data_IF_816575752171
#
_entry.id   IF_816575752171
#
_cell.length_a   1.000
_cell.length_b   1.000
_cell.length_c   1.000
_cell.angle_alpha   90.00
_cell.angle_beta   90.00
_cell.angle_gamma   90.00
#
_symmetry.space_group_name_H-M   'P 1'
#
loop_
_entity.id
_entity.type
_entity.pdbx_description
1 polymer ?
#
# COMPACT_ATOMS: atom_id res chain seq x y z
N UNK A 1 -1.85 -23.45 9.61
CA UNK A 1 -2.82 -22.78 9.98
C UNK A 1 -3.36 -22.64 8.44
N UNK A 2 -4.57 -22.57 8.20
CA UNK A 2 -5.51 -22.34 6.68
C UNK A 2 -5.53 -21.03 7.12
N UNK A 3 -4.50 -20.35 6.04
CA UNK A 3 -4.29 -18.47 5.27
C UNK A 3 -5.45 -18.33 5.11
N UNK A 4 -6.22 -18.93 4.15
CA UNK A 4 -7.55 -18.64 3.29
C UNK A 4 -8.88 -18.55 4.54
N UNK A 5 -8.89 -19.09 5.24
CA UNK A 5 -9.73 -19.20 6.78
C UNK A 5 -9.54 -17.87 7.69
N UNK A 6 -8.38 -17.26 7.41
CA UNK A 6 -8.13 -16.00 8.91
C UNK A 6 -8.82 -15.18 8.09
N UNK A 7 -9.57 -14.14 8.73
CA UNK A 7 -9.80 -12.47 8.87
C UNK A 7 -8.17 -12.09 8.95
N UNK A 8 -8.87 -10.49 8.41
CA UNK A 8 -7.27 -8.96 7.71
C UNK A 8 -7.11 -9.07 9.08
N UNK A 9 -7.55 -8.76 10.55
CA UNK A 9 -7.02 -8.78 11.76
C UNK A 9 -5.64 -10.28 12.22
N UNK A 10 -6.28 -11.11 11.96
CA UNK A 10 -5.51 -12.33 12.27
C UNK A 10 -4.31 -12.74 11.72
N UNK A 11 -4.52 -12.41 9.81
CA UNK A 11 -3.25 -12.12 9.40
C UNK A 11 -2.33 -11.17 9.53
N UNK A 12 -2.65 -9.78 10.12
CA UNK A 12 -2.47 -9.13 10.36
C UNK A 12 -1.44 -9.05 12.13
N UNK A 13 -1.93 -9.70 12.32
CA UNK A 13 -1.13 -9.78 13.68
C UNK A 13 0.20 -11.25 13.90
N UNK A 14 -0.27 -12.27 13.10
CA UNK A 14 0.38 -12.98 12.39
C UNK A 14 1.69 -12.11 11.90
N UNK A 15 1.40 -12.12 10.61
CA UNK A 15 2.48 -10.81 10.16
C UNK A 15 3.10 -10.08 10.86
N UNK A 16 3.17 -8.99 11.55
CA UNK A 16 3.32 -8.73 12.42
C UNK A 16 4.72 -9.57 14.01
N UNK A 17 3.77 -10.31 13.82
CA UNK A 17 4.89 -11.02 15.09
C UNK A 17 5.73 -11.93 14.05
N UNK A 18 5.56 -12.38 12.95
CA UNK A 18 6.67 -12.26 11.91
C UNK A 18 7.99 -11.85 12.25
N UNK A 19 7.67 -10.27 11.34
CA UNK A 19 8.08 -9.47 10.79
C UNK A 19 9.18 -9.30 12.30
N UNK A 20 8.38 -9.08 13.36
CA UNK A 20 9.18 -8.57 14.82
C UNK A 20 9.96 -9.74 15.65
N UNK A 21 9.66 -11.33 14.80
CA UNK A 21 10.59 -12.33 15.14
C UNK A 21 11.66 -12.10 14.01
N UNK A 22 11.60 -12.02 12.65
CA UNK A 22 12.45 -12.25 11.99
C UNK A 22 13.76 -10.88 12.00
N UNK A 23 12.90 -9.89 11.69
CA UNK A 23 13.72 -8.38 11.49
C UNK A 23 13.75 -7.75 12.83
N UNK A 24 12.96 -8.12 13.74
CA UNK A 24 13.34 -7.23 14.94
C UNK A 24 12.30 -6.07 15.35
N UNK A 25 12.08 -5.76 16.37
CA UNK A 25 11.28 -4.69 17.02
C UNK A 25 11.81 -3.13 15.74
N UNK A 26 13.10 -2.80 15.78
CA UNK A 26 13.14 -1.39 15.42
C UNK A 26 13.12 -1.81 13.68
N UNK A 27 13.21 -2.42 12.86
CA UNK A 27 13.45 -2.67 11.44
C UNK A 27 12.01 -3.45 11.13
N UNK A 28 11.09 -3.82 11.82
CA UNK A 28 9.78 -4.26 11.61
C UNK A 28 8.90 -2.70 11.39
N UNK A 29 9.43 -2.03 12.47
CA UNK A 29 8.86 -0.35 12.13
C UNK A 29 9.38 0.52 11.27
N UNK A 30 10.53 0.60 10.48
CA UNK A 30 11.04 0.99 9.48
C UNK A 30 10.26 0.24 8.12
N UNK A 31 9.82 -1.10 8.39
CA UNK A 31 9.40 -1.61 7.14
C UNK A 31 7.81 -0.80 7.13
N UNK A 32 7.13 -0.89 7.71
CA UNK A 32 5.77 -0.38 8.27
C UNK A 32 5.35 1.15 7.67
N UNK A 33 6.23 1.88 8.12
CA UNK A 33 6.33 3.24 7.84
C UNK A 33 6.70 3.06 6.61
N UNK A 34 7.22 2.75 6.12
CA UNK A 34 7.19 2.42 3.95
C UNK A 34 6.42 1.93 3.66
N UNK A 35 5.34 1.38 4.27
CA UNK A 35 4.45 0.56 3.58
C UNK A 35 3.26 1.47 3.84
N UNK A 36 2.94 2.51 2.72
CA UNK A 36 2.16 3.24 2.36
C UNK A 36 1.30 3.38 1.25
N UNK A 37 -0.09 3.64 1.27
CA UNK A 37 -0.99 3.68 0.09
C UNK A 37 -0.56 4.20 -0.60
N UNK A 38 -0.40 4.30 -1.90
CA UNK A 38 0.20 5.10 -3.23
C UNK A 38 -1.52 5.64 -3.59
N UNK A 39 -0.97 6.71 -3.73
CA UNK A 39 -1.68 7.54 -4.79
C UNK A 39 -1.63 8.31 -6.26
N UNK A 40 -0.43 7.14 -6.49
CA UNK A 40 0.02 7.37 -7.61
C UNK A 40 -1.18 6.91 -8.50
N UNK A 41 -1.45 7.29 -9.49
CA UNK A 41 -2.23 7.24 -10.96
C UNK A 41 -1.67 6.63 -11.80
N UNK A 42 -1.78 5.41 -12.19
CA UNK A 42 -1.21 5.14 -13.25
C UNK A 42 -1.93 4.79 -14.49
N UNK A 43 -2.77 5.88 -15.09
CA UNK A 43 -3.35 6.06 -15.99
C UNK A 43 -2.98 6.50 -17.08
N UNK A 44 -1.31 7.24 -17.06
CA UNK A 44 -0.78 8.31 -18.05
C UNK A 44 0.13 6.71 -18.59
N UNK A 45 1.03 6.01 -16.96
CA UNK A 45 1.82 5.38 -17.51
C UNK A 45 1.26 3.60 -18.41
N UNK A 46 0.23 3.32 -18.09
CA UNK A 46 -0.85 2.37 -18.58
C UNK A 46 -1.02 2.63 -19.94
N UNK A 47 -1.77 3.86 -20.27
CA UNK A 47 -1.72 4.59 -22.26
C UNK A 47 0.06 4.03 -22.62
N UNK A 48 0.38 4.44 -22.37
CA UNK A 48 2.53 4.27 -22.79
C UNK A 48 2.58 3.27 -22.90
N UNK A 49 2.15 2.19 -22.17
CA UNK A 49 2.54 0.80 -22.09
C UNK A 49 1.62 -0.67 -23.25
N UNK A 50 0.28 -0.01 -23.60
CA UNK A 50 -0.27 -0.33 -24.27
C UNK A 50 0.04 0.24 -25.39
N UNK A 51 0.48 1.04 -25.73
CA UNK A 51 0.36 1.71 -26.91
C UNK A 51 2.31 1.20 -27.57
N UNK A 52 2.62 0.96 -26.73
CA UNK A 52 3.77 0.21 -26.93
C UNK A 52 4.45 -1.16 -26.54
N UNK A 53 3.61 -2.14 -26.89
CA UNK A 53 3.79 -3.42 -26.00
C UNK A 53 4.60 -4.11 -26.95
N UNK A 54 5.51 -4.85 -26.38
CA UNK A 54 6.84 -5.21 -26.99
C UNK A 54 6.42 -6.93 -27.76
N UNK A 55 7.13 -7.21 -28.49
CA UNK A 55 6.47 -8.55 -28.92
C UNK A 55 6.54 -9.71 -27.82
N UNK A 56 6.03 -11.07 -27.80
CA UNK A 56 6.10 -11.79 -27.00
C UNK A 56 7.64 -12.55 -26.77
N UNK A 57 8.43 -12.63 -27.94
CA UNK A 57 9.31 -12.65 -28.15
C UNK A 57 10.39 -11.91 -27.54
N UNK A 58 10.39 -10.63 -28.03
CA UNK A 58 11.07 -9.51 -27.31
C UNK A 58 10.64 -9.34 -25.51
N UNK A 59 9.80 -10.03 -24.97
CA UNK A 59 9.33 -9.85 -23.60
C UNK A 59 10.65 -11.17 -22.86
N UNK A 60 10.16 -12.60 -23.41
CA UNK A 60 10.54 -13.29 -23.17
C UNK A 60 12.21 -13.99 -23.08
N UNK A 61 12.78 -12.81 -24.49
CA UNK A 61 14.23 -12.23 -24.20
C UNK A 61 15.00 -11.40 -23.34
N UNK A 62 14.42 -10.61 -22.87
CA UNK A 62 14.38 -9.83 -21.94
C UNK A 62 14.71 -10.33 -20.54
N UNK A 63 13.34 -11.71 -20.37
CA UNK A 63 13.42 -12.00 -19.08
C UNK A 63 14.48 -13.10 -18.70
N UNK A 64 14.87 -13.60 -20.14
CA UNK A 64 16.15 -14.99 -20.06
C UNK A 64 16.91 -14.26 -19.18
N UNK A 65 17.35 -12.48 -20.37
CA UNK A 65 18.61 -12.06 -20.05
C UNK A 65 18.22 -11.68 -18.16
N UNK A 66 17.47 -10.70 -17.78
CA UNK A 66 17.36 -10.81 -16.53
C UNK A 66 17.90 -12.34 -15.64
N UNK A 67 17.39 -13.31 -15.77
CA UNK A 67 17.63 -14.54 -15.05
C UNK A 67 18.77 -15.09 -14.48
N UNK A 68 19.76 -13.94 -15.47
CA UNK A 68 21.52 -14.65 -14.77
C UNK A 68 21.73 -13.27 -13.27
N UNK A 69 21.21 -11.88 -13.95
CA UNK A 69 21.52 -11.20 -13.61
C UNK A 69 20.68 -11.47 -12.04
N UNK A 70 19.70 -11.34 -11.77
CA UNK A 70 18.93 -11.78 -10.83
C UNK A 70 19.71 -12.99 -9.56
N UNK A 71 19.81 -13.90 -10.13
CA UNK A 71 20.90 -15.00 -9.52
C UNK A 71 22.08 -13.98 -8.76
N UNK A 72 22.80 -13.26 -9.36
CA UNK A 72 23.54 -12.65 -8.77
C UNK A 72 23.50 -11.71 -7.79
N UNK A 73 22.01 -10.70 -8.22
CA UNK A 73 21.88 -9.87 -7.15
C UNK A 73 21.37 -10.71 -6.09
N UNK A 74 19.88 -11.83 -6.56
CA UNK A 74 19.81 -12.48 -4.55
C UNK A 74 20.89 -12.89 -3.85
N UNK A 75 22.01 -13.34 -4.63
CA UNK A 75 23.20 -13.49 -3.84
C UNK A 75 23.74 -12.79 -2.92
N UNK A 76 24.03 -11.70 -3.62
CA UNK A 76 24.51 -10.11 -2.86
C UNK A 76 23.54 -9.73 -1.86
N UNK A 77 22.25 -9.79 -2.15
CA UNK A 77 21.61 -9.62 -1.27
C UNK A 77 21.38 -10.66 -0.07
N UNK A 78 21.12 -12.09 -0.18
CA UNK A 78 21.94 -12.89 0.94
C UNK A 78 22.87 -12.85 1.76
N UNK A 79 23.93 -12.17 0.84
CA UNK A 79 25.16 -12.16 1.91
C UNK A 79 24.86 -11.28 2.75
N UNK A 80 23.98 -9.71 1.87
CA UNK A 80 24.31 -8.86 2.85
C UNK A 80 23.10 -9.01 4.30
N UNK A 81 22.10 -9.68 3.73
CA UNK A 81 21.09 -10.22 4.78
C UNK A 81 21.73 -11.01 6.40
N UNK A 82 22.89 -12.03 5.66
CA UNK A 82 23.44 -12.56 6.60
C UNK A 82 24.24 -12.00 7.50
N UNK A 83 24.98 -10.76 6.93
CA UNK A 83 26.17 -9.59 7.28
C UNK A 83 25.59 -9.01 8.60
N UNK A 84 23.94 -8.76 8.07
CA UNK A 84 23.35 -7.81 9.43
C UNK A 84 22.88 -8.91 10.41
N UNK A 85 22.42 -10.17 10.20
CA UNK A 85 22.14 -10.95 10.92
C UNK A 85 23.17 -11.22 11.81
N UNK A 86 24.68 -11.09 11.66
CA UNK A 86 25.66 -10.99 12.34
C UNK A 86 26.49 -9.71 13.02
N UNK A 87 25.18 -8.71 12.91
CA UNK A 87 25.64 -7.10 13.54
C UNK A 87 27.01 -6.44 12.18
N UNK A 88 27.10 -6.90 11.82
CA UNK A 88 28.06 -6.93 10.64
C UNK A 88 28.19 -5.65 10.10
N UNK A 89 26.54 -4.87 9.85
CA UNK A 89 26.27 -3.90 8.88
C UNK A 89 24.79 -3.84 9.36
N UNK A 90 24.39 -2.45 8.70
CA UNK A 90 22.78 -1.88 8.56
C UNK A 90 21.79 -2.12 7.85
N UNK A 91 21.08 -2.60 6.90
CA UNK A 91 20.55 -3.07 6.04
C UNK A 91 19.59 -1.13 5.67
N UNK A 92 19.71 -0.98 4.16
CA UNK A 92 19.12 -0.29 4.00
C UNK A 92 17.47 0.02 3.96
N UNK A 93 17.08 0.99 3.51
CA UNK A 93 15.35 0.96 3.70
C UNK A 93 15.03 0.07 2.53
N UNK A 94 15.17 0.33 1.64
CA UNK A 94 15.10 -0.35 0.02
C UNK A 94 15.21 -2.38 0.82
N UNK A 95 15.94 -2.38 0.95
CA UNK A 95 16.18 -4.10 1.87
C UNK A 95 15.63 -4.18 2.77
N UNK A 96 15.47 -3.20 3.73
CA UNK A 96 14.29 -4.09 4.86
C UNK A 96 12.85 -3.42 4.41
N UNK A 97 12.28 -3.08 3.27
CA UNK A 97 10.87 -2.92 2.73
C UNK A 97 11.11 -4.61 2.01
N UNK A 98 12.19 -4.72 0.96
CA UNK A 98 12.49 -6.08 0.20
C UNK A 98 12.19 -7.51 1.15
N UNK A 99 13.08 -7.52 1.75
CA UNK A 99 13.31 -8.45 3.46
C UNK A 99 11.60 -8.46 4.20
N UNK A 100 10.93 -7.33 4.52
CA UNK A 100 9.74 -7.65 5.21
C UNK A 100 8.92 -8.45 3.98
N UNK A 101 8.84 -7.30 2.78
CA UNK A 101 8.17 -8.04 1.76
C UNK A 101 8.14 -9.67 2.27
N UNK A 102 9.34 -10.17 1.22
CA UNK A 102 10.04 -11.61 1.61
C UNK A 102 8.97 -12.15 2.95
N UNK A 103 9.79 -12.05 3.88
CA UNK A 103 8.96 -12.37 5.03
C UNK A 103 7.65 -12.71 5.04
N UNK A 104 6.78 -11.96 4.81
CA UNK A 104 5.34 -12.13 4.71
C UNK A 104 4.31 -12.90 3.57
N UNK A 105 5.32 -12.88 2.66
CA UNK A 105 5.09 -13.59 1.41
C UNK A 105 5.37 -15.44 1.98
N UNK A 106 6.42 -15.66 2.67
CA UNK A 106 6.98 -17.10 2.74
C UNK A 106 5.94 -17.31 4.04
N UNK A 107 5.65 -15.98 4.55
CA UNK A 107 4.82 -17.13 5.71
C UNK A 107 3.21 -17.06 5.70
N UNK A 108 2.74 -16.11 4.72
CA UNK A 108 1.44 -15.75 4.61
C UNK A 108 0.99 -15.72 3.38
N UNK A 109 1.62 -16.72 2.14
CA UNK A 109 1.08 -16.67 1.05
C UNK A 109 0.78 -15.04 0.38
N UNK A 110 0.72 -15.33 -0.56
CA UNK A 110 0.56 -13.50 -1.80
C UNK A 110 -1.04 -13.87 -1.07
N UNK A 111 -2.23 -14.13 -0.95
CA UNK A 111 -3.44 -13.94 -0.67
C UNK A 111 -3.57 -13.01 1.11
N UNK A 112 -2.71 -13.83 2.00
CA UNK A 112 -2.40 -13.27 3.58
C UNK A 112 -1.87 -12.18 3.62
N UNK A 113 -0.36 -12.34 2.85
CA UNK A 113 0.08 -10.92 2.39
C UNK A 113 -0.62 -9.47 2.48
N UNK A 114 -1.36 -10.14 1.22
CA UNK A 114 -2.35 -8.72 0.58
C UNK A 114 -3.64 -8.48 1.86
N UNK A 115 -4.17 -9.39 2.32
CA UNK A 115 -5.01 -8.88 3.37
C UNK A 115 -4.13 -8.80 4.55
N UNK A 116 -2.54 -8.70 5.11
CA UNK A 116 -1.93 -8.32 6.23
C UNK A 116 -1.69 -6.35 5.57
N UNK A 117 -1.28 -6.05 4.29
CA UNK A 117 -1.27 -4.88 3.89
C UNK A 117 -2.68 -3.97 3.64
N UNK A 118 -3.82 -4.53 3.94
CA UNK A 118 -5.36 -3.64 3.72
C UNK A 118 -5.33 -3.72 4.89
N UNK A 119 -5.16 -5.05 6.33
CA UNK A 119 -5.18 -4.28 7.06
C UNK A 119 -4.27 -3.41 7.83
N UNK A 120 -2.81 -2.96 7.35
CA UNK A 120 -1.97 -2.06 7.70
C UNK A 120 -2.65 -0.61 7.44
N UNK A 121 -3.37 -0.90 6.08
CA UNK A 121 -3.32 1.05 5.53
C UNK A 121 -4.92 1.24 6.31
N UNK A 122 -6.15 0.27 6.66
CA UNK A 122 -6.97 0.75 7.75
C UNK A 122 -6.27 1.18 8.87
N UNK A 123 -5.42 0.52 9.33
CA UNK A 123 -4.95 1.53 10.77
C UNK A 123 -4.22 2.46 10.19
N UNK A 124 -3.57 2.77 9.63
CA UNK A 124 -2.52 4.22 9.13
C UNK A 124 -4.16 5.09 8.96
N UNK A 125 -5.17 4.64 8.28
CA UNK A 125 -6.20 5.62 7.88
C UNK A 125 -7.10 5.83 9.11
N UNK A 126 -7.30 5.13 9.83
CA UNK A 126 -8.24 5.56 11.28
C UNK A 126 -7.33 5.70 12.36
N UNK A 127 -5.56 6.00 12.06
CA UNK A 127 -4.77 6.71 13.39
C UNK A 127 -4.61 8.39 12.83
N UNK A 128 -5.26 8.37 11.80
CA UNK A 128 -5.37 9.67 10.66
C UNK A 128 -6.86 10.38 10.90
N UNK A 129 -7.00 10.42 12.46
CA UNK A 129 -8.34 10.74 12.63
C UNK A 129 -8.54 12.16 11.71
N UNK A 130 -9.30 12.26 11.12
CA UNK A 130 -9.82 13.52 10.16
C UNK A 130 -10.02 14.96 11.38
N UNK A 131 -10.13 16.02 11.51
CA UNK A 131 -10.65 17.01 12.30
C UNK A 131 -11.78 17.19 10.82
N UNK A 132 -12.72 16.40 10.91
CA UNK A 132 -13.75 17.19 10.32
C UNK A 132 -14.59 18.30 10.80
N UNK A 133 -14.53 19.15 9.70
CA UNK A 133 -15.24 20.27 10.43
C UNK A 133 -16.63 19.74 10.26
N UNK A 134 -17.56 19.73 11.80
CA UNK A 134 -18.53 20.13 12.08
C UNK A 134 -19.38 20.57 10.91
N UNK A 135 -20.77 19.60 10.24
CA UNK A 135 -21.40 20.87 9.79
C UNK A 135 -22.40 21.37 10.72
N UNK A 136 -22.36 22.94 10.55
CA UNK A 136 -22.92 23.99 10.59
C UNK A 136 -23.94 23.84 10.56
N UNK A 137 -24.96 23.12 11.84
CA UNK A 137 -26.25 23.02 12.20
C UNK A 137 -27.10 24.20 12.16
N UNK A 138 -27.44 24.54 10.53
CA UNK A 138 -28.61 25.76 9.88
C UNK A 138 -29.70 25.19 10.93
N UNK A 139 -29.89 25.92 11.95
CA UNK A 139 -31.88 25.98 12.45
C UNK A 139 -31.67 27.13 13.66
N UNK A 140 -31.89 28.14 13.59
CA UNK A 140 -33.44 28.65 13.80
C UNK A 140 -33.30 30.55 13.15
N UNK A 141 -34.02 30.77 12.48
CA UNK A 141 -35.07 31.81 12.41
C UNK A 141 -35.15 33.07 12.87
N UNK A 142 -35.47 33.72 12.31
CA UNK A 142 -36.32 34.75 12.09
C UNK A 142 -36.70 35.50 10.65
N UNK A 143 -37.65 35.80 10.32
CA UNK A 143 -39.08 36.36 9.60
C UNK A 143 -38.75 37.86 9.53
N UNK A 144 -38.77 38.45 8.85
CA UNK A 144 -39.67 39.38 8.20
C UNK A 144 -39.54 39.72 6.66
N UNK A 145 -41.05 40.27 6.13
CA UNK A 145 -41.56 40.28 5.00
C UNK A 145 -41.00 41.10 4.07
N UNK A 146 -40.94 41.16 2.83
CA UNK A 146 -41.79 41.79 1.85
C UNK A 146 -41.45 41.72 0.39
N UNK A 147 -42.42 41.48 -0.05
CA UNK A 147 -42.43 41.33 -1.90
C UNK A 147 -43.60 41.01 -2.18
N UNK A 148 -44.88 41.38 -2.60
CA UNK A 148 -45.95 41.12 -3.53
C UNK A 148 -45.70 40.73 -4.88
N UNK A 149 -46.52 39.91 -5.10
CA UNK A 149 -46.62 39.17 -6.46
C UNK A 149 -47.89 40.03 -6.99
N UNK A 150 -47.77 40.38 -8.36
CA UNK A 150 -48.41 39.71 -9.37
C UNK A 150 -48.26 39.47 -10.56
N UNK A 151 -48.47 37.93 -11.20
CA UNK A 151 -48.64 38.07 -13.13
C UNK A 151 -48.92 39.05 -13.84
N UNK A 152 -48.62 39.06 -15.08
CA UNK A 152 -49.21 38.62 -15.91
C UNK A 152 -48.30 38.57 -17.17
N UNK A 153 -48.06 37.44 -18.02
CA UNK A 153 -48.00 37.57 -19.31
C UNK A 153 -49.26 38.42 -20.35
N UNK A 154 -48.63 38.65 -21.98
CA UNK A 154 -48.55 38.01 -23.08
C UNK A 154 -47.62 38.35 -24.07
N UNK A 155 -47.00 37.31 -24.53
CA UNK A 155 -46.86 37.86 -26.36
C UNK A 155 -46.83 38.42 -26.89
N UNK A 156 -46.31 39.08 -27.62
CA UNK A 156 -45.87 38.89 -28.91
C UNK A 156 -44.65 39.11 -29.73
#
# INVERSE_FOLDING_TARGET
MDILKMTDPELYEMGLKELKTQLGPAYTERFLQQCKPSDYDYTAERHKLLANQPDIHAIAKRIQQREAEREKEERIKAERVAAWREGLLELTNIEIYELGLKILADKLHVYGYVGFLQQHFKHLNNNQSIDKPQPQSDNDVSLVQSGQMPTTEPHD
#
